data_IF_360770649096
#
_entry.id   IF_360770649096
#
_cell.length_a   1.000
_cell.length_b   1.000
_cell.length_c   1.000
_cell.angle_alpha   90.00
_cell.angle_beta   90.00
_cell.angle_gamma   90.00
#
_symmetry.space_group_name_H-M   'P 1'
#
loop_
_entity.id
_entity.type
_entity.pdbx_description
1 polymer ?
#
# COMPACT_ATOMS: atom_id res chain seq x y z
N UNK A 1 3.02 -2.04 -24.15
CA UNK A 1 2.29 -2.09 -22.97
C UNK A 1 1.31 -3.13 -23.22
N UNK A 2 0.37 -3.75 -23.66
CA UNK A 2 -0.44 -4.41 -24.41
C UNK A 2 0.02 -6.20 -24.40
N UNK A 3 0.96 -6.30 -25.17
CA UNK A 3 1.33 -7.37 -25.65
C UNK A 3 2.46 -8.20 -24.27
N UNK A 4 3.32 -7.36 -23.55
CA UNK A 4 3.49 -7.75 -22.30
C UNK A 4 3.28 -8.00 -21.10
N UNK A 5 1.63 -7.15 -21.17
CA UNK A 5 0.60 -7.10 -20.20
C UNK A 5 -0.06 -8.54 -20.27
N UNK A 6 -0.67 -8.88 -21.30
CA UNK A 6 -0.79 -10.14 -21.77
C UNK A 6 -0.45 -11.44 -21.41
N UNK A 7 0.99 -11.57 -21.28
CA UNK A 7 2.18 -12.50 -21.20
C UNK A 7 1.89 -12.52 -19.26
N UNK A 8 1.18 -11.93 -18.50
CA UNK A 8 1.11 -12.12 -17.10
C UNK A 8 2.15 -12.14 -16.45
N UNK A 9 2.92 -10.85 -17.32
CA UNK A 9 4.41 -10.63 -16.38
C UNK A 9 4.29 -8.88 -15.62
N UNK A 10 5.01 -9.07 -14.76
CA UNK A 10 4.72 -7.86 -13.68
C UNK A 10 5.92 -6.43 -14.65
N UNK A 11 5.20 -5.85 -14.75
CA UNK A 11 6.36 -4.03 -15.03
C UNK A 11 6.23 -3.19 -14.46
N UNK A 12 7.52 -3.19 -14.53
CA UNK A 12 8.50 -1.41 -13.79
C UNK A 12 8.51 -0.55 -14.79
N UNK A 13 8.29 0.32 -13.93
CA UNK A 13 7.92 1.85 -15.09
C UNK A 13 8.86 2.83 -14.06
N UNK A 14 9.67 3.31 -14.49
CA UNK A 14 10.87 4.08 -14.10
C UNK A 14 11.03 5.99 -14.36
N UNK A 15 11.06 6.17 -13.43
CA UNK A 15 11.52 7.70 -14.16
C UNK A 15 10.81 8.86 -13.66
N UNK A 16 9.39 8.54 -12.86
CA UNK A 16 7.85 8.28 -12.74
C UNK A 16 7.87 9.70 -12.18
N UNK A 17 9.03 10.07 -10.86
CA UNK A 17 9.14 11.09 -9.84
C UNK A 17 9.18 12.69 -10.88
N UNK A 18 9.47 12.50 -12.25
CA UNK A 18 9.33 13.90 -12.94
C UNK A 18 7.77 14.29 -13.51
N UNK A 19 7.14 13.41 -12.77
CA UNK A 19 5.29 13.75 -13.19
C UNK A 19 4.75 13.96 -12.25
N UNK A 20 4.94 14.13 -11.02
CA UNK A 20 4.46 14.49 -9.97
C UNK A 20 4.88 15.58 -9.51
N UNK A 21 4.11 16.75 -9.18
CA UNK A 21 4.62 18.20 -8.89
C UNK A 21 4.26 18.50 -7.34
N UNK A 22 3.49 17.45 -6.40
CA UNK A 22 3.65 17.76 -5.27
C UNK A 22 4.73 16.74 -4.98
N UNK A 23 5.65 17.42 -3.53
CA UNK A 23 6.85 16.71 -2.97
C UNK A 23 6.39 15.39 -2.79
N UNK A 24 5.37 14.99 -2.36
CA UNK A 24 5.28 13.75 -1.79
C UNK A 24 5.87 12.82 -0.29
N UNK A 25 6.52 14.31 0.36
CA UNK A 25 7.88 13.85 1.23
C UNK A 25 7.04 13.64 2.64
N UNK A 26 7.99 13.04 3.75
CA UNK A 26 7.61 13.23 4.97
C UNK A 26 6.97 14.61 5.39
N UNK A 27 7.72 15.68 4.71
CA UNK A 27 8.07 17.33 5.29
C UNK A 27 6.78 17.81 5.30
N UNK A 28 5.88 17.32 3.73
CA UNK A 28 4.62 17.78 3.07
C UNK A 28 3.54 17.00 3.65
N UNK A 29 3.61 16.03 4.39
CA UNK A 29 2.62 15.14 5.23
C UNK A 29 2.38 16.11 6.57
N UNK A 30 3.83 16.03 7.26
CA UNK A 30 3.67 17.02 8.38
C UNK A 30 2.99 18.25 8.32
N UNK A 31 3.59 19.10 7.53
CA UNK A 31 3.04 20.32 7.23
C UNK A 31 1.60 20.46 6.95
N UNK A 32 0.93 19.63 5.99
CA UNK A 32 -0.48 19.78 5.83
C UNK A 32 -1.53 18.84 6.93
N UNK A 33 -1.04 17.46 7.15
CA UNK A 33 -1.37 16.98 7.90
C UNK A 33 -1.55 16.57 9.72
N UNK A 34 0.23 16.97 9.64
CA UNK A 34 0.46 16.85 10.86
C UNK A 34 -0.46 16.94 12.37
N UNK A 35 -1.64 17.56 11.97
CA UNK A 35 -2.34 17.08 13.33
C UNK A 35 -3.34 16.22 13.09
N UNK A 36 -3.57 15.66 12.20
CA UNK A 36 -4.32 14.35 12.23
C UNK A 36 -3.74 13.21 13.42
N UNK A 37 -5.17 13.05 13.95
CA UNK A 37 -4.98 11.67 15.16
C UNK A 37 -4.95 10.40 14.14
N UNK A 38 -4.01 9.10 14.09
CA UNK A 38 -3.32 8.22 12.82
C UNK A 38 -3.39 6.80 14.59
N UNK A 39 -3.49 5.53 13.49
CA UNK A 39 -2.79 4.79 14.60
C UNK A 39 -1.12 4.08 13.97
N UNK A 40 -0.78 3.53 14.41
CA UNK A 40 0.39 3.71 14.26
C UNK A 40 0.38 1.63 14.34
N UNK A 41 0.36 0.51 13.32
CA UNK A 41 0.48 -0.95 13.88
C UNK A 41 1.92 -1.01 13.75
N UNK A 42 2.52 -2.28 14.59
CA UNK A 42 3.75 -2.73 14.41
C UNK A 42 3.53 -3.87 13.59
N UNK A 43 4.24 -4.06 12.56
CA UNK A 43 4.16 -4.70 11.62
C UNK A 43 4.38 -6.79 11.73
N UNK A 44 5.25 -7.08 12.96
CA UNK A 44 5.76 -7.76 13.07
C UNK A 44 4.34 -8.40 14.71
N UNK A 45 4.17 -7.91 15.41
CA UNK A 45 3.27 -7.86 16.33
C UNK A 45 1.79 -7.68 16.17
N UNK A 46 1.43 -6.94 15.61
CA UNK A 46 0.23 -6.23 14.82
C UNK A 46 -0.34 -5.51 16.21
N UNK A 47 0.25 -5.26 17.18
CA UNK A 47 -0.20 -3.97 18.47
C UNK A 47 0.36 -2.84 17.57
N UNK A 48 -1.15 -1.93 18.27
CA UNK A 48 -1.93 -0.98 17.73
C UNK A 48 -1.39 0.18 18.69
N UNK A 49 -1.09 1.26 18.39
CA UNK A 49 -0.83 2.51 19.29
C UNK A 49 -1.26 3.72 18.21
N UNK A 50 -1.82 4.59 19.44
CA UNK A 50 -2.58 5.74 18.72
C UNK A 50 -1.27 6.91 18.82
N UNK A 51 -0.87 7.56 17.96
CA UNK A 51 -0.38 8.73 17.37
C UNK A 51 -1.24 9.85 16.29
N UNK A 52 -0.21 10.82 16.06
CA UNK A 52 -0.30 11.66 15.00
C UNK A 52 0.79 11.63 13.76
N UNK A 53 0.08 11.81 12.88
CA UNK A 53 0.62 12.04 11.13
C UNK A 53 1.69 12.93 11.38
N UNK A 54 1.82 13.18 12.42
CA UNK A 54 3.67 14.09 12.11
C UNK A 54 4.30 13.44 13.00
N UNK A 55 4.32 12.75 14.16
CA UNK A 55 4.75 11.68 14.36
C UNK A 55 5.52 10.84 14.24
N UNK A 56 4.62 10.12 13.51
CA UNK A 56 4.91 8.78 12.42
C UNK A 56 5.92 9.54 11.27
N UNK A 57 5.53 10.33 10.75
CA UNK A 57 6.41 11.27 9.05
C UNK A 57 7.86 11.85 10.28
N UNK A 58 8.20 12.11 11.26
CA UNK A 58 8.82 12.38 12.07
C UNK A 58 10.07 11.09 12.08
N UNK A 59 9.64 10.23 12.13
CA UNK A 59 10.47 9.19 12.48
C UNK A 59 11.13 8.61 11.15
N UNK A 60 10.39 9.03 9.69
CA UNK A 60 11.77 8.79 8.47
C UNK A 60 12.60 9.95 8.76
N UNK A 61 12.68 10.53 9.34
CA UNK A 61 13.90 11.53 10.05
C UNK A 61 15.02 11.07 10.29
N UNK A 62 14.73 10.01 11.59
CA UNK A 62 15.71 9.30 12.63
C UNK A 62 16.24 8.72 11.84
N UNK A 63 17.59 8.45 12.16
CA UNK A 63 18.87 7.71 11.63
C UNK A 63 18.31 5.75 11.39
N UNK A 64 18.01 5.17 10.52
CA UNK A 64 17.74 4.47 9.64
C UNK A 64 18.06 3.07 10.85
N UNK A 65 19.36 3.43 11.40
CA UNK A 65 19.79 2.40 12.11
C UNK A 65 19.28 2.53 14.14
N UNK A 66 18.57 3.84 14.28
CA UNK A 66 18.19 3.68 15.04
C UNK A 66 16.49 3.00 15.39
N UNK A 67 15.90 3.08 14.20
CA UNK A 67 14.05 2.17 14.34
C UNK A 67 14.43 1.30 14.00
N UNK A 68 13.87 0.38 15.26
CA UNK A 68 13.90 -0.80 15.64
C UNK A 68 12.78 -1.66 14.93
N UNK A 69 11.96 -1.41 15.28
CA UNK A 69 10.60 -1.74 15.07
C UNK A 69 9.87 -1.23 13.37
N UNK A 70 9.31 -2.61 12.64
CA UNK A 70 8.18 -2.27 11.26
C UNK A 70 7.01 -1.59 11.53
N UNK A 71 6.85 -0.03 11.78
CA UNK A 71 5.49 0.76 11.75
C UNK A 71 4.57 1.41 10.28
N UNK A 72 4.14 0.50 10.86
CA UNK A 72 3.06 1.08 9.56
C UNK A 72 1.77 2.00 9.83
N UNK A 73 1.79 3.10 9.06
CA UNK A 73 0.71 4.30 9.50
C UNK A 73 -0.96 3.52 8.87
N UNK A 74 -1.85 4.07 9.85
CA UNK A 74 -3.70 3.32 9.57
C UNK A 74 -4.10 4.42 10.14
N UNK A 75 -5.58 4.28 9.39
CA UNK A 75 -6.60 5.21 10.33
C UNK A 75 -6.81 5.31 11.34
N UNK A 76 -7.10 6.19 12.69
CA UNK A 76 -7.60 5.77 13.70
C UNK A 76 -9.31 5.25 13.51
N UNK A 77 -9.35 4.16 14.05
CA UNK A 77 -11.12 3.19 14.51
C UNK A 77 -11.99 4.12 15.23
N UNK A 78 -12.71 4.93 14.77
CA UNK A 78 -13.89 5.07 15.79
C UNK A 78 -14.05 3.97 16.86
N UNK A 79 -13.91 4.68 18.19
CA UNK A 79 -14.13 4.06 19.36
C UNK A 79 -15.59 3.60 19.57
N UNK A 80 -16.66 3.44 18.51
CA UNK A 80 -17.81 2.69 19.00
C UNK A 80 -17.80 0.94 18.15
N UNK A 81 -18.31 0.40 19.23
CA UNK A 81 -18.25 -1.22 18.72
C UNK A 81 -18.26 -1.91 18.11
N UNK A 82 -17.04 -2.99 17.98
CA UNK A 82 -16.58 -3.38 16.95
C UNK A 82 -17.36 -4.17 15.65
N UNK A 83 -17.64 -3.87 14.36
CA UNK A 83 -18.28 -4.55 13.57
C UNK A 83 -17.34 -5.68 12.74
N UNK A 84 -18.05 -6.78 12.15
CA UNK A 84 -17.05 -7.25 11.33
C UNK A 84 -16.04 -6.89 9.99
N UNK A 85 -16.29 -5.76 10.09
CA UNK A 85 -15.20 -5.07 9.21
C UNK A 85 -14.36 -4.27 9.91
N UNK A 86 -14.16 -3.99 10.53
CA UNK A 86 -13.19 -3.45 11.85
C UNK A 86 -11.54 -4.07 11.10
N UNK A 87 -11.30 -4.07 9.94
CA UNK A 87 -10.22 -4.13 9.49
C UNK A 87 -9.25 -2.72 9.71
N UNK A 88 -8.59 -2.59 9.66
CA UNK A 88 -7.14 -1.32 10.09
C UNK A 88 -7.32 -1.13 9.13
N UNK A 89 -7.76 0.17 8.37
CA UNK A 89 -7.63 0.70 7.26
C UNK A 89 -6.35 1.27 6.66
N UNK A 90 -6.00 1.43 5.45
CA UNK A 90 -5.01 2.46 5.07
C UNK A 90 -4.74 3.98 5.59
N UNK A 91 -4.21 4.75 6.10
CA UNK A 91 -3.91 6.03 5.82
C UNK A 91 -3.69 6.80 4.58
N UNK A 92 -4.68 7.63 4.28
CA UNK A 92 -5.87 7.89 3.96
C UNK A 92 -7.00 6.63 3.87
N UNK A 93 -8.22 6.64 3.94
CA UNK A 93 -9.19 5.55 3.97
C UNK A 93 -9.26 5.89 1.94
N UNK A 94 -9.64 4.64 1.54
CA UNK A 94 -9.16 4.78 0.01
C UNK A 94 -10.75 5.17 -0.42
N UNK A 95 -11.49 4.96 0.04
CA UNK A 95 -13.32 5.56 -0.12
C UNK A 95 -13.09 6.95 -0.15
N UNK A 96 -12.27 7.68 0.78
CA UNK A 96 -12.25 9.27 0.84
C UNK A 96 -11.07 9.81 0.29
N UNK A 97 -10.49 8.82 -0.47
CA UNK A 97 -8.78 9.98 -0.98
C UNK A 97 -9.17 11.08 -1.29
N UNK A 98 -9.77 11.05 -2.58
CA UNK A 98 -10.04 11.81 -3.25
C UNK A 98 -11.05 12.94 -2.79
N UNK A 99 -11.80 13.03 -1.69
CA UNK A 99 -12.68 13.96 -0.84
C UNK A 99 -11.56 14.66 0.43
N UNK A 100 -10.61 13.68 0.59
CA UNK A 100 -9.99 14.00 2.04
C UNK A 100 -8.09 14.46 1.46
N UNK A 101 -7.95 14.12 0.34
CA UNK A 101 -7.11 14.44 -0.18
C UNK A 101 -6.93 15.13 -2.06
N UNK A 102 -7.56 15.82 -2.20
CA UNK A 102 -7.94 16.32 -3.12
C UNK A 102 -6.91 16.78 -4.41
N UNK A 103 -5.95 17.55 -3.99
CA UNK A 103 -4.67 18.05 -4.46
C UNK A 103 -3.39 16.75 -4.48
N UNK A 104 -3.63 15.97 -3.82
CA UNK A 104 -2.94 14.63 -4.24
C UNK A 104 -3.54 13.93 -4.73
N UNK A 105 -4.33 13.20 -4.44
CA UNK A 105 -5.43 12.73 -5.99
C UNK A 105 -5.35 12.98 -7.22
N UNK A 106 -5.69 14.20 -7.76
CA UNK A 106 -5.17 14.85 -9.30
C UNK A 106 -3.80 14.24 -9.29
N UNK A 107 -2.47 14.89 -8.39
CA UNK A 107 -1.37 14.47 -8.89
C UNK A 107 -0.77 13.34 -8.95
N UNK A 108 -1.77 12.47 -8.25
CA UNK A 108 -1.38 10.76 -8.60
C UNK A 108 -2.04 10.45 -9.71
N UNK A 109 -3.52 10.88 -9.96
CA UNK A 109 -4.01 10.32 -11.42
C UNK A 109 -3.53 11.32 -12.49
N UNK A 110 -2.67 12.08 -12.59
CA UNK A 110 -2.21 12.67 -13.41
C UNK A 110 -0.71 11.90 -14.11
N UNK A 111 -0.33 11.39 -12.68
CA UNK A 111 1.24 10.84 -12.82
C UNK A 111 1.07 9.43 -13.18
N UNK A 112 0.05 9.01 -12.95
CA UNK A 112 0.32 7.26 -13.36
C UNK A 112 0.43 6.95 -14.70
N UNK A 113 1.51 5.89 -14.89
CA UNK A 113 1.97 5.43 -16.40
C UNK A 113 0.66 4.93 -16.97
N UNK A 114 0.43 4.66 -18.32
CA UNK A 114 -0.51 3.36 -19.18
C UNK A 114 -2.20 3.86 -18.67
N UNK A 115 -2.21 5.35 -18.61
CA UNK A 115 -3.80 6.46 -18.41
C UNK A 115 -4.50 5.80 -18.82
N UNK A 116 -4.47 5.18 -20.10
CA UNK A 116 -5.81 4.24 -21.06
C UNK A 116 -6.38 3.02 -20.27
N UNK A 117 -5.17 2.34 -19.20
CA UNK A 117 -5.67 1.52 -18.71
C UNK A 117 -6.17 1.75 -17.32
N UNK A 118 -5.25 3.06 -16.64
CA UNK A 118 -4.82 2.84 -15.49
C UNK A 118 -6.33 4.21 -14.75
N UNK A 119 -5.89 4.95 -15.64
CA UNK A 119 -6.74 6.00 -14.93
C UNK A 119 -8.16 5.93 -14.42
N UNK A 120 -9.25 6.44 -13.79
CA UNK A 120 -10.55 6.66 -13.74
C UNK A 120 -11.22 6.77 -15.37
N UNK A 121 -10.63 7.70 -15.97
CA UNK A 121 -11.68 7.96 -17.01
C UNK A 121 -10.44 7.19 -18.29
N UNK A 122 -10.15 5.91 -18.20
CA UNK A 122 -9.27 5.52 -19.34
C UNK A 122 -10.54 4.36 -20.13
N UNK A 123 -9.53 4.87 -21.42
CA UNK A 123 -10.82 4.03 -22.14
C UNK A 123 -10.57 2.44 -22.31
N UNK A 124 -9.19 1.67 -21.97
CA UNK A 124 -9.27 0.40 -21.29
C UNK A 124 -9.40 -0.04 -20.34
N UNK A 125 -9.96 0.70 -19.13
CA UNK A 125 -10.25 0.72 -17.82
C UNK A 125 -11.61 0.30 -17.82
N UNK A 126 -11.85 -0.87 -17.75
CA UNK A 126 -13.04 -1.43 -17.55
C UNK A 126 -13.77 -0.92 -16.32
N UNK A 127 -13.21 -0.78 -15.10
CA UNK A 127 -13.72 -0.18 -13.91
C UNK A 127 -14.28 0.95 -14.41
N UNK A 128 -13.83 1.89 -15.13
CA UNK A 128 -14.35 3.64 -15.92
C UNK A 128 -15.83 3.20 -16.39
N UNK A 129 -16.00 2.19 -16.99
CA UNK A 129 -17.50 1.81 -17.47
C UNK A 129 -18.29 0.97 -17.05
N UNK A 130 -18.00 0.86 -15.54
CA UNK A 130 -19.13 -0.26 -14.64
C UNK A 130 -20.37 0.68 -14.65
N UNK A 131 -20.85 -0.50 -14.66
CA UNK A 131 -22.98 0.38 -14.71
C UNK A 131 -22.34 1.30 -13.15
N UNK A 132 -23.61 2.34 -12.98
CA UNK A 132 -23.85 3.05 -11.95
C UNK A 132 -24.52 1.97 -10.90
N UNK A 133 -25.59 1.47 -11.57
CA UNK A 133 -26.69 0.40 -10.34
C UNK A 133 -25.66 -1.01 -10.31
N UNK A 134 -24.42 -1.06 -10.47
CA UNK A 134 -24.00 -2.49 -10.07
C UNK A 134 -23.01 -2.06 -8.86
N UNK A 135 -22.70 -3.10 -7.81
CA UNK A 135 -21.39 -3.16 -7.20
C UNK A 135 -20.67 -2.80 -7.53
N UNK A 136 -20.35 -1.29 -7.64
CA UNK A 136 -18.50 -1.14 -7.84
C UNK A 136 -17.81 -1.66 -6.60
N UNK A 137 -16.29 -2.05 -7.14
CA UNK A 137 -15.33 -2.49 -6.73
C UNK A 137 -14.77 -1.05 -5.79
N UNK A 138 -14.60 -1.03 -4.46
CA UNK A 138 -13.65 0.08 -3.90
C UNK A 138 -12.05 0.09 -4.91
N UNK A 139 -12.49 0.93 -5.70
CA UNK A 139 -11.04 1.31 -7.12
C UNK A 139 -11.00 2.61 -6.34
N UNK A 140 -9.55 3.27 -6.61
CA UNK A 140 -9.13 4.12 -6.01
C UNK A 140 -7.54 4.21 -5.45
N UNK A 141 -6.73 5.57 -5.48
CA UNK A 141 -5.50 5.44 -4.61
C UNK A 141 -5.51 5.15 -3.22
N UNK A 142 -4.64 4.35 -2.97
CA UNK A 142 -4.05 3.60 -1.35
C UNK A 142 -2.90 3.88 -1.44
N UNK A 143 -2.35 4.65 -0.08
CA UNK A 143 -1.14 5.40 0.45
C UNK A 143 -0.97 3.98 1.65
N UNK A 144 0.14 3.20 1.02
CA UNK A 144 0.99 2.84 2.10
C UNK A 144 2.50 3.59 2.55
N UNK A 145 2.56 3.30 3.82
CA UNK A 145 3.66 4.24 4.62
C UNK A 145 3.84 3.44 5.72
N UNK A 146 5.12 3.13 5.87
CA UNK A 146 5.40 1.96 7.01
C UNK A 146 7.44 2.32 6.83
N UNK A 147 7.59 1.67 8.08
CA UNK A 147 9.55 2.24 8.51
C UNK A 147 9.88 1.24 7.77
N UNK A 148 11.33 0.71 7.32
CA UNK A 148 12.18 -0.07 7.01
C UNK A 148 11.66 -0.97 8.03
N UNK A 149 11.46 -2.49 7.03
CA UNK A 149 11.76 -3.78 7.69
C UNK A 149 13.01 -4.39 7.99
N UNK A 150 13.66 -4.34 9.16
CA UNK A 150 14.63 -5.13 9.73
C UNK A 150 14.44 -6.28 10.16
N UNK A 151 13.19 -6.97 10.97
CA UNK A 151 12.65 -8.00 11.01
C UNK A 151 12.70 -8.85 10.68
N UNK A 152 12.70 -8.71 8.76
CA UNK A 152 12.50 -9.60 7.79
C UNK A 152 10.70 -10.15 7.88
N UNK A 153 9.88 -9.70 8.79
CA UNK A 153 8.40 -10.14 8.71
C UNK A 153 7.64 -9.67 7.34
N UNK A 154 7.95 -8.69 7.03
CA UNK A 154 7.06 -7.56 5.57
C UNK A 154 6.66 -6.97 6.13
N UNK A 155 6.72 -5.93 5.55
CA UNK A 155 5.89 -4.51 5.65
C UNK A 155 4.20 -5.14 5.07
N UNK A 156 4.38 -5.74 4.06
CA UNK A 156 3.39 -6.17 3.65
C UNK A 156 3.76 -8.14 3.21
N UNK A 157 2.78 -8.65 4.28
CA UNK A 157 2.39 -10.14 3.66
C UNK A 157 1.87 -9.98 2.49
N UNK A 158 2.20 -11.79 2.51
CA UNK A 158 1.95 -12.39 0.86
C UNK A 158 0.24 -12.10 0.99
N UNK A 159 -0.09 -11.75 -0.10
CA UNK A 159 -1.43 -11.36 -0.67
C UNK A 159 -1.73 -11.40 -2.34
N UNK A 160 -3.13 -11.68 -2.47
CA UNK A 160 -3.35 -11.71 -3.90
C UNK A 160 -4.37 -10.65 -4.03
N UNK A 161 -4.13 -9.74 -5.07
CA UNK A 161 -5.17 -8.81 -5.13
C UNK A 161 -6.42 -9.09 -6.36
N UNK A 162 -7.68 -8.50 -5.57
CA UNK A 162 -8.55 -8.87 -6.46
C UNK A 162 -8.76 -8.51 -7.52
N UNK A 163 -8.22 -6.97 -8.33
CA UNK A 163 -8.07 -6.01 -9.81
C UNK A 163 -6.72 -5.93 -10.20
N UNK A 164 -6.55 -5.82 -11.17
CA UNK A 164 -5.12 -5.22 -11.55
C UNK A 164 -4.67 -3.85 -10.98
N UNK A 165 -3.17 -3.64 -10.75
CA UNK A 165 -3.07 -2.50 -9.48
C UNK A 165 -1.53 -1.80 -9.82
N UNK A 166 -0.92 -0.68 -9.74
CA UNK A 166 -0.14 -0.29 -9.96
C UNK A 166 0.05 0.01 -8.61
N UNK A 167 1.82 0.30 -7.75
CA UNK A 167 2.20 0.87 -7.13
C UNK A 167 3.32 1.78 -7.40
N UNK A 168 3.32 2.91 -7.09
CA UNK A 168 4.38 4.08 -6.98
C UNK A 168 5.39 4.10 -5.66
N UNK A 169 6.62 3.99 -6.07
CA UNK A 169 7.08 4.22 -4.84
C UNK A 169 7.21 6.25 -4.55
N UNK A 170 6.93 7.00 -4.38
CA UNK A 170 6.92 8.41 -4.22
C UNK A 170 8.41 8.95 -3.10
N UNK A 171 8.50 7.90 -1.83
CA UNK A 171 9.77 8.48 -1.13
C UNK A 171 10.10 7.47 -0.39
N UNK A 172 11.69 7.36 -0.36
CA UNK A 172 12.06 6.34 0.09
C UNK A 172 13.42 7.04 1.58
N UNK A 173 13.44 6.76 2.37
CA UNK A 173 14.62 7.22 3.18
C UNK A 173 15.91 6.78 3.09
N UNK A 174 16.95 7.16 2.05
CA UNK A 174 18.13 6.31 1.77
C UNK A 174 18.74 5.82 3.11
N UNK A 175 19.75 5.09 2.22
CA UNK A 175 20.29 4.12 3.29
C UNK A 175 21.21 5.28 4.09
N UNK A 176 22.04 4.73 5.14
CA UNK A 176 22.93 5.57 5.91
C UNK A 176 24.26 5.87 4.88
N UNK A 177 24.63 4.33 4.50
CA UNK A 177 25.62 4.71 3.23
C UNK A 177 25.26 5.56 2.08
N UNK A 178 24.62 6.33 1.76
CA UNK A 178 24.09 7.37 0.88
C UNK A 178 23.16 6.69 -0.33
N UNK A 179 22.85 5.43 -0.54
CA UNK A 179 22.32 4.83 -1.04
C UNK A 179 20.98 5.08 -1.45
N UNK A 180 20.18 5.20 -2.54
CA UNK A 180 18.71 5.65 -2.60
C UNK A 180 18.16 4.23 -1.79
N UNK A 181 17.13 4.69 -0.91
CA UNK A 181 16.15 3.78 -0.47
C UNK A 181 14.90 2.90 -1.51
N UNK A 182 14.59 1.71 -1.23
CA UNK A 182 13.54 1.16 -1.94
C UNK A 182 13.03 0.35 -0.77
N UNK A 183 12.22 -0.67 -1.44
CA UNK A 183 11.09 -1.91 -0.94
C UNK A 183 12.00 -2.73 -1.95
N UNK A 184 11.77 -4.45 -1.40
CA UNK A 184 11.97 -5.18 -1.82
C UNK A 184 10.88 -6.06 -2.00
N UNK A 185 10.07 -6.15 -3.34
CA UNK A 185 9.15 -6.98 -3.52
C UNK A 185 9.58 -8.39 -4.45
N UNK A 186 8.43 -9.61 -3.64
CA UNK A 186 9.06 -10.76 -4.56
C UNK A 186 7.51 -11.07 -5.05
N UNK A 187 7.95 -10.96 -6.35
CA UNK A 187 5.95 -11.37 -6.81
C UNK A 187 5.87 -12.78 -7.91
N UNK A 188 4.90 -13.10 -7.84
CA UNK A 188 4.89 -14.50 -7.96
C UNK A 188 3.97 -14.60 -9.31
N UNK A 189 3.89 -15.13 -10.20
CA UNK A 189 2.96 -15.29 -10.99
C UNK A 189 1.12 -15.88 -10.52
N UNK A 190 0.33 -15.71 -11.62
CA UNK A 190 -1.21 -16.00 -10.03
C UNK A 190 -1.61 -17.80 -10.90
N UNK A 191 -0.57 -17.97 -11.85
CA UNK A 191 -0.78 -19.78 -12.12
C UNK A 191 -0.42 -20.37 -11.05
N UNK A 192 0.83 -19.90 -10.19
CA UNK A 192 1.46 -20.71 -9.17
C UNK A 192 0.50 -20.43 -7.55
N UNK A 193 0.02 -19.76 -7.69
CA UNK A 193 -1.19 -19.54 -6.06
C UNK A 193 -1.46 -21.14 -5.88
N UNK A 194 -1.57 -21.89 -6.93
CA UNK A 194 -2.38 -23.66 -5.93
C UNK A 194 -0.65 -23.77 -5.51
N UNK A 195 0.50 -23.89 -6.00
CA UNK A 195 1.85 -24.41 -5.68
C UNK A 195 2.12 -23.84 -4.56
N UNK A 196 2.08 -22.77 -4.20
CA UNK A 196 2.09 -21.69 -3.22
C UNK A 196 0.98 -21.49 -2.19
N UNK A 197 -0.04 -22.18 -1.93
CA UNK A 197 -1.05 -22.36 -1.26
C UNK A 197 -0.34 -23.88 -0.34
N UNK A 198 0.28 -24.61 -1.21
CA UNK A 198 0.51 -26.18 -0.90
C UNK A 198 1.48 -26.27 -0.04
N UNK A 199 2.53 -25.47 -0.66
CA UNK A 199 4.25 -24.56 0.24
C UNK A 199 3.84 -24.02 1.61
N UNK A 200 3.15 -23.19 1.50
CA UNK A 200 2.64 -22.59 2.82
C UNK A 200 2.07 -23.53 3.83
N UNK A 201 1.20 -24.62 3.48
CA UNK A 201 0.25 -25.33 4.72
C UNK A 201 1.28 -26.46 4.89
N UNK A 202 2.25 -27.08 4.23
CA UNK A 202 3.26 -27.81 4.37
C UNK A 202 3.95 -26.77 5.36
N UNK A 203 4.44 -25.62 5.00
CA UNK A 203 6.25 -25.46 5.79
C UNK A 203 5.45 -24.96 7.21
N UNK A 204 4.37 -24.56 7.40
CA UNK A 204 4.16 -23.79 8.40
C UNK A 204 3.01 -24.94 9.58
N UNK A 205 2.83 -26.15 8.85
CA UNK A 205 2.34 -26.79 9.64
C UNK A 205 0.29 -26.37 10.03
N UNK A 206 -0.14 -25.53 9.25
CA UNK A 206 -1.35 -24.99 9.37
C UNK A 206 -2.43 -25.49 8.05
N UNK A 207 -2.65 -26.93 8.42
CA UNK A 207 -3.66 -27.81 7.53
C UNK A 207 -4.98 -27.15 7.74
N UNK A 208 -5.64 -26.79 8.89
CA UNK A 208 -6.66 -26.46 9.53
C UNK A 208 -7.31 -25.05 9.44
N UNK A 209 -6.56 -23.84 8.97
CA UNK A 209 -6.65 -22.42 9.38
C UNK A 209 -7.27 -21.66 8.36
N UNK A 210 -7.43 -22.25 6.84
CA UNK A 210 -8.20 -21.77 5.70
C UNK A 210 -7.19 -21.87 4.47
N UNK A 211 -7.22 -20.39 4.06
CA UNK A 211 -6.04 -19.85 2.60
C UNK A 211 -5.31 -19.24 3.14
N UNK A 212 -4.03 -19.67 3.39
CA UNK A 212 -2.95 -18.65 3.96
C UNK A 212 -2.74 -17.34 2.88
N UNK A 213 -2.78 -17.36 1.81
CA UNK A 213 -3.06 -16.02 0.91
C UNK A 213 -4.07 -15.12 1.01
N UNK A 214 -4.91 -15.61 1.24
CA UNK A 214 -6.50 -15.00 1.60
C UNK A 214 -6.56 -14.40 3.09
N UNK A 215 -6.17 -15.40 4.02
CA UNK A 215 -6.14 -15.14 5.19
C UNK A 215 -4.90 -13.79 6.05
N UNK A 216 -4.32 -13.40 5.09
CA UNK A 216 -2.71 -12.82 5.26
C UNK A 216 -2.38 -12.93 6.34
N UNK A 217 -1.83 -14.03 6.80
CA UNK A 217 -1.48 -14.01 8.21
C UNK A 217 -0.33 -14.83 8.24
N UNK A 218 0.48 -15.43 7.55
CA UNK A 218 1.47 -15.62 7.33
C UNK A 218 2.94 -14.99 6.58
#
# INVERSE_FOLDING_TARGET
>A
FQDLWASGTPLIVTGLDRQFQLPWSPQYFIDHFGSQVCEIVDCGTDETQRSTVKEFFLGFSKDPDSVVDCMKLKVLHKLSEPTLSDTSQDWPPSATFQTTFPSLHEDFIRAVPFADYTRPDGCHNLAAHFPLNALRSDLGPKMYNAYADKTRQGTTVLHLDAADAINILLYATPFANGLPGGALWHIFAARDTPALRCYLRESTGHEDVGDPIHSQSL
#
